data_IF_641955395967
#
_entry.id   IF_641955395967
#
_cell.length_a   1.000
_cell.length_b   1.000
_cell.length_c   1.000
_cell.angle_alpha   90.00
_cell.angle_beta   90.00
_cell.angle_gamma   90.00
#
_symmetry.space_group_name_H-M   'P 1'
#
loop_
_entity.id
_entity.type
_entity.pdbx_description
1 polymer ?
#
# COMPACT_ATOMS: atom_id res chain seq x y z
N UNK A 1 20.52 60.71 -10.16
CA UNK A 1 20.45 59.95 -9.41
C UNK A 1 19.76 59.20 -10.29
N UNK A 2 19.87 58.15 -11.03
CA UNK A 2 19.11 57.12 -11.86
C UNK A 2 18.76 55.85 -11.51
N UNK A 3 17.87 55.68 -10.57
CA UNK A 3 18.09 54.32 -10.29
C UNK A 3 17.03 53.60 -11.54
N UNK A 4 18.20 52.99 -12.51
CA UNK A 4 17.71 51.59 -12.98
C UNK A 4 16.86 50.52 -12.67
N UNK A 5 15.57 50.22 -12.03
CA UNK A 5 15.21 49.20 -11.33
C UNK A 5 15.31 48.58 -12.30
N UNK A 6 16.20 47.17 -12.09
CA UNK A 6 16.34 46.18 -13.12
C UNK A 6 14.90 45.00 -13.05
N UNK A 7 14.36 45.27 -13.62
CA UNK A 7 13.53 44.30 -14.10
C UNK A 7 13.72 42.88 -13.64
N UNK A 8 13.61 42.40 -12.47
CA UNK A 8 13.65 40.88 -12.66
C UNK A 8 13.17 40.04 -13.54
N UNK A 9 14.16 39.03 -13.75
CA UNK A 9 14.00 38.30 -15.02
C UNK A 9 12.86 37.31 -14.41
N UNK A 10 11.28 37.41 -15.43
CA UNK A 10 10.45 36.53 -14.96
C UNK A 10 11.12 35.06 -15.10
N UNK A 11 10.69 34.35 -14.04
CA UNK A 11 11.54 32.54 -14.03
C UNK A 11 10.43 32.07 -15.38
N UNK A 12 11.53 30.93 -15.84
CA UNK A 12 11.13 30.22 -17.16
C UNK A 12 9.82 29.57 -16.80
N UNK A 13 9.66 29.13 -15.79
CA UNK A 13 8.57 28.43 -15.17
C UNK A 13 7.76 29.01 -13.99
N UNK A 14 6.82 29.06 -14.15
CA UNK A 14 5.49 29.55 -13.11
C UNK A 14 4.87 28.90 -12.89
N UNK A 15 4.75 28.35 -11.59
CA UNK A 15 3.75 27.23 -11.18
C UNK A 15 2.70 27.88 -10.24
N UNK A 16 1.50 27.88 -10.89
CA UNK A 16 0.28 28.19 -10.19
C UNK A 16 -0.63 27.28 -9.69
N UNK A 17 -1.29 27.53 -8.40
CA UNK A 17 -2.38 26.98 -8.37
C UNK A 17 -3.42 26.66 -9.05
N UNK A 18 -4.43 25.65 -9.23
CA UNK A 18 -5.83 25.90 -10.38
C UNK A 18 -6.84 25.67 -9.64
N UNK A 19 -7.74 26.64 -9.95
CA UNK A 19 -8.92 26.86 -9.49
C UNK A 19 -9.57 25.56 -9.72
N UNK A 20 -10.60 24.89 -8.78
CA UNK A 20 -11.17 23.91 -8.87
C UNK A 20 -11.66 23.43 -10.29
N UNK A 21 -10.71 22.04 -11.12
CA UNK A 21 -10.97 21.76 -12.42
C UNK A 21 -12.26 20.86 -12.27
N UNK A 22 -13.26 21.01 -13.41
CA UNK A 22 -14.46 19.95 -13.24
C UNK A 22 -14.33 18.62 -13.34
N UNK A 23 -14.88 18.08 -12.72
CA UNK A 23 -14.83 16.79 -11.71
C UNK A 23 -14.34 15.49 -13.24
N UNK A 24 -15.46 15.79 -13.96
CA UNK A 24 -15.09 14.92 -15.53
C UNK A 24 -13.75 14.89 -16.17
N UNK A 25 -13.24 16.17 -16.72
CA UNK A 25 -12.05 16.48 -16.88
C UNK A 25 -10.95 15.95 -16.32
N UNK A 26 -10.49 16.22 -14.64
CA UNK A 26 -10.04 15.29 -13.81
C UNK A 26 -9.53 13.80 -13.77
N UNK A 27 -11.02 13.10 -14.46
CA UNK A 27 -10.98 11.99 -14.72
C UNK A 27 -10.44 11.22 -16.06
N UNK A 28 -10.51 12.05 -17.13
CA UNK A 28 -10.24 12.32 -18.14
C UNK A 28 -8.35 12.51 -18.29
N UNK A 29 -8.20 13.33 -17.62
CA UNK A 29 -6.86 13.61 -17.25
C UNK A 29 -6.26 12.13 -16.95
N UNK A 30 -6.99 11.45 -15.51
CA UNK A 30 -6.13 10.03 -14.86
C UNK A 30 -6.57 8.99 -15.83
N UNK A 31 -7.13 8.85 -16.31
CA UNK A 31 -7.79 7.99 -17.79
C UNK A 31 -6.27 7.87 -18.59
N UNK A 32 -6.51 9.45 -19.19
CA UNK A 32 -4.98 9.23 -20.04
C UNK A 32 -3.80 9.23 -19.57
N UNK A 33 -3.69 9.56 -18.51
CA UNK A 33 -2.35 8.99 -17.56
C UNK A 33 -2.07 7.87 -17.57
N UNK A 34 -3.30 6.78 -17.08
CA UNK A 34 -3.12 5.52 -16.99
C UNK A 34 -2.79 4.64 -17.93
N UNK A 35 -3.47 5.41 -19.09
CA UNK A 35 -3.13 4.29 -20.65
C UNK A 35 -1.90 5.01 -21.24
N UNK A 36 -1.78 5.95 -21.56
CA UNK A 36 0.05 6.82 -21.64
C UNK A 36 1.26 5.48 -20.82
N UNK A 37 1.08 5.55 -19.67
CA UNK A 37 1.75 4.93 -18.50
C UNK A 37 1.74 3.51 -19.23
N UNK A 38 0.65 2.62 -19.20
CA UNK A 38 0.58 1.08 -19.64
C UNK A 38 0.97 1.36 -21.29
N UNK A 39 0.52 2.45 -22.01
CA UNK A 39 1.57 2.31 -23.62
C UNK A 39 3.18 2.30 -23.18
N UNK A 40 3.46 2.97 -22.43
CA UNK A 40 5.01 3.09 -22.42
C UNK A 40 5.70 1.82 -21.72
N UNK A 41 4.99 1.24 -20.83
CA UNK A 41 5.56 0.05 -19.83
C UNK A 41 5.18 -1.10 -21.10
N UNK A 42 4.19 -0.90 -22.16
CA UNK A 42 4.20 -2.44 -23.27
C UNK A 42 5.20 -2.41 -24.18
N UNK A 43 5.45 -0.30 -24.42
CA UNK A 43 6.58 -0.36 -25.62
C UNK A 43 8.11 -1.10 -24.68
N UNK A 44 8.24 -0.53 -23.66
CA UNK A 44 9.62 -1.11 -22.91
C UNK A 44 9.58 -2.30 -23.12
N UNK A 45 8.58 -3.05 -22.20
CA UNK A 45 8.71 -4.88 -22.53
C UNK A 45 9.00 -5.06 -23.91
N UNK A 46 8.49 -4.55 -24.66
CA UNK A 46 8.20 -4.93 -26.45
C UNK A 46 9.41 -4.79 -26.85
N UNK A 47 10.52 -4.24 -26.70
CA UNK A 47 11.50 -3.44 -26.97
C UNK A 47 13.06 -4.21 -26.40
N UNK A 48 12.75 -5.02 -25.13
CA UNK A 48 13.41 -5.87 -24.18
C UNK A 48 13.02 -7.19 -24.04
N UNK A 49 11.79 -7.43 -24.92
CA UNK A 49 11.49 -9.09 -25.34
C UNK A 49 11.72 -9.29 -26.98
N UNK A 50 11.55 -8.51 -27.50
CA UNK A 50 11.62 -8.97 -29.11
C UNK A 50 10.58 -8.99 -29.49
N UNK A 51 9.53 -9.04 -28.95
CA UNK A 51 8.03 -9.83 -28.89
C UNK A 51 7.07 -8.48 -29.50
N UNK A 52 6.00 -9.13 -30.39
CA UNK A 52 4.88 -8.23 -30.44
C UNK A 52 4.23 -7.39 -29.51
N UNK A 53 3.95 -6.14 -29.59
CA UNK A 53 3.11 -5.15 -28.36
C UNK A 53 1.74 -6.07 -28.56
N UNK A 54 1.23 -6.09 -28.85
CA UNK A 54 -0.06 -7.03 -28.99
C UNK A 54 -0.11 -8.58 -28.38
N UNK A 55 0.73 -8.75 -28.19
CA UNK A 55 1.34 -10.36 -27.34
C UNK A 55 1.20 -10.19 -25.97
N UNK A 56 1.80 -9.21 -25.69
CA UNK A 56 2.30 -8.44 -24.77
C UNK A 56 1.22 -7.85 -23.53
N UNK A 57 0.25 -7.36 -24.22
CA UNK A 57 -0.76 -6.99 -23.66
C UNK A 57 -1.80 -7.91 -23.36
N UNK A 58 -1.95 -8.64 -24.97
CA UNK A 58 -2.56 -10.32 -24.96
C UNK A 58 -2.58 -10.33 -23.27
N UNK A 59 -1.03 -11.10 -22.86
CA UNK A 59 -0.40 -12.22 -21.63
C UNK A 59 -0.68 -10.75 -20.51
N UNK A 60 -0.61 -9.91 -20.33
CA UNK A 60 -0.87 -8.68 -19.39
C UNK A 60 -2.30 -8.59 -19.08
N UNK A 61 -3.48 -8.94 -19.98
CA UNK A 61 -4.65 -8.51 -19.11
C UNK A 61 -4.93 -9.76 -19.38
N UNK A 62 -5.02 -10.90 -20.49
CA UNK A 62 -5.68 -12.29 -20.29
C UNK A 62 -5.17 -13.13 -19.68
N UNK A 63 -3.96 -13.61 -19.20
CA UNK A 63 -3.37 -14.27 -18.60
C UNK A 63 -3.22 -14.15 -17.01
N UNK A 64 -3.92 -12.89 -16.68
CA UNK A 64 -4.18 -12.42 -15.26
C UNK A 64 -5.21 -13.11 -14.71
N UNK A 65 -6.15 -13.25 -15.74
CA UNK A 65 -7.54 -14.11 -15.83
C UNK A 65 -7.87 -15.00 -15.88
N UNK A 66 -6.97 -16.18 -17.14
CA UNK A 66 -7.27 -17.41 -17.40
C UNK A 66 -5.71 -18.31 -17.22
N UNK A 67 -6.24 -19.52 -17.32
CA UNK A 67 -4.95 -20.06 -17.82
C UNK A 67 -4.80 -20.75 -18.95
N UNK A 68 -3.74 -21.36 -19.41
CA UNK A 68 -3.61 -21.90 -20.66
C UNK A 68 -3.82 -23.56 -20.42
N UNK A 69 -4.59 -24.14 -20.62
CA UNK A 69 -4.48 -25.53 -20.91
C UNK A 69 -4.00 -25.93 -22.49
N UNK A 70 -3.23 -26.41 -22.92
CA UNK A 70 -3.47 -27.25 -24.60
C UNK A 70 -3.57 -26.45 -25.44
N UNK A 71 -2.82 -25.06 -25.22
CA UNK A 71 -2.93 -24.09 -25.97
C UNK A 71 -4.11 -23.40 -26.60
N UNK A 72 -5.13 -23.45 -25.62
CA UNK A 72 -6.22 -22.37 -25.32
C UNK A 72 -6.24 -22.20 -23.79
N UNK A 73 -6.92 -20.98 -24.09
CA UNK A 73 -6.99 -19.46 -22.79
C UNK A 73 -8.52 -20.03 -21.98
N UNK A 74 -8.26 -20.89 -21.07
CA UNK A 74 -9.74 -20.76 -19.92
C UNK A 74 -9.25 -20.45 -18.93
N UNK A 75 -11.03 -19.07 -19.10
CA UNK A 75 -11.01 -18.26 -17.60
C UNK A 75 -10.92 -19.00 -16.43
N UNK A 76 -10.01 -18.64 -15.61
CA UNK A 76 -9.93 -19.03 -14.07
C UNK A 76 -10.55 -18.41 -13.04
N UNK A 77 -11.14 -19.08 -12.30
CA UNK A 77 -12.04 -18.72 -11.21
C UNK A 77 -11.02 -18.54 -10.10
N UNK A 78 -10.93 -19.25 -10.27
CA UNK A 78 -9.31 -19.49 -8.67
C UNK A 78 -8.51 -18.54 -8.35
N UNK A 79 -7.90 -17.82 -10.44
CA UNK A 79 -7.13 -16.47 -10.12
C UNK A 79 -7.46 -15.30 -9.90
N UNK A 80 -9.35 -14.89 -10.32
CA UNK A 80 -10.59 -14.30 -9.81
C UNK A 80 -10.31 -14.32 -8.61
N UNK A 81 -10.34 -15.02 -7.05
CA UNK A 81 -10.49 -15.01 -6.13
C UNK A 81 -9.16 -14.63 -5.81
N UNK A 82 -8.07 -15.32 -6.27
CA UNK A 82 -6.49 -14.84 -5.47
C UNK A 82 -6.50 -12.84 -5.83
N UNK A 83 -6.80 -12.81 -7.34
CA UNK A 83 -6.91 -11.02 -7.35
C UNK A 83 -7.61 -10.59 -6.03
N UNK A 84 -8.97 -10.90 -5.93
CA UNK A 84 -9.76 -10.22 -5.20
C UNK A 84 -9.07 -10.07 -3.80
N UNK A 85 -8.74 -11.50 -3.31
CA UNK A 85 -7.72 -11.46 -1.68
C UNK A 85 -6.51 -10.66 -1.92
N UNK A 86 -5.82 -10.55 -2.79
CA UNK A 86 -4.64 -9.66 -3.15
C UNK A 86 -4.86 -7.94 -3.08
N UNK A 87 -6.11 -7.87 -3.80
CA UNK A 87 -6.90 -6.06 -3.49
C UNK A 87 -7.57 -6.14 -1.77
N UNK A 88 -7.70 -7.01 -1.51
CA UNK A 88 -8.40 -7.14 -0.08
C UNK A 88 -7.30 -7.10 0.88
N UNK A 89 -6.10 -7.48 0.87
CA UNK A 89 -4.82 -7.29 1.75
C UNK A 89 -4.40 -5.20 1.67
N UNK A 90 -3.99 -5.53 0.18
CA UNK A 90 -3.90 -3.86 0.14
C UNK A 90 -4.60 -2.92 0.51
N UNK A 91 -5.80 -3.11 0.32
CA UNK A 91 -7.00 -2.30 0.72
C UNK A 91 -7.57 -2.07 2.21
N UNK A 92 -7.06 -3.21 3.12
CA UNK A 92 -6.92 -3.43 4.52
C UNK A 92 -5.63 -2.39 4.59
N UNK A 93 -4.92 -2.23 4.14
CA UNK A 93 -3.36 -1.87 4.88
C UNK A 93 -3.58 0.01 4.24
N UNK A 94 -4.35 0.35 3.09
CA UNK A 94 -4.81 1.69 2.82
C UNK A 94 -5.70 2.11 3.71
N UNK A 95 -6.81 1.11 4.39
CA UNK A 95 -7.74 1.84 5.36
C UNK A 95 -7.09 2.28 6.62
N UNK A 96 -5.90 1.45 6.77
CA UNK A 96 -5.35 1.33 8.11
C UNK A 96 -4.52 2.82 8.18
N UNK A 97 -3.99 3.26 6.94
CA UNK A 97 -3.39 4.78 6.78
C UNK A 97 -4.03 5.84 6.67
N UNK A 98 -5.54 5.80 6.51
CA UNK A 98 -6.16 6.70 6.33
C UNK A 98 -6.33 7.69 7.69
N UNK A 99 -6.81 7.26 8.70
CA UNK A 99 -6.41 7.67 10.11
C UNK A 99 -5.09 8.93 9.98
N UNK A 100 -3.91 8.40 10.07
CA UNK A 100 -2.81 8.69 10.37
C UNK A 100 -3.03 9.64 8.82
N UNK A 101 -2.81 9.29 7.77
CA UNK A 101 -2.72 10.86 7.02
C UNK A 101 -3.81 11.62 6.91
N UNK A 102 -4.76 11.40 7.50
CA UNK A 102 -6.29 12.48 7.90
C UNK A 102 -5.49 13.26 8.60
N UNK A 103 -5.28 13.01 9.86
CA UNK A 103 -4.40 13.54 11.13
C UNK A 103 -3.12 14.46 10.43
N UNK A 104 -2.69 13.82 8.95
CA UNK A 104 -1.42 14.80 8.65
C UNK A 104 -0.62 14.18 9.33
N UNK A 105 0.17 13.14 9.79
CA UNK A 105 0.70 11.89 10.26
C UNK A 105 1.24 11.15 9.24
N UNK A 106 2.40 11.48 8.96
CA UNK A 106 3.24 10.78 7.79
C UNK A 106 3.75 9.28 8.42
N UNK A 107 2.65 8.30 8.51
CA UNK A 107 2.87 6.73 8.21
C UNK A 107 3.35 6.08 7.37
N UNK A 108 4.62 6.37 7.43
CA UNK A 108 5.22 5.15 6.41
C UNK A 108 5.51 3.56 6.64
N UNK A 109 5.10 3.57 8.01
CA UNK A 109 5.72 2.60 9.14
C UNK A 109 4.60 1.26 8.76
N UNK A 110 3.47 1.36 7.74
CA UNK A 110 2.51 0.55 7.44
C UNK A 110 3.22 -1.05 7.30
N UNK A 111 4.51 -0.85 6.60
CA UNK A 111 5.22 -2.74 6.32
C UNK A 111 5.52 -2.72 7.72
N UNK A 112 5.91 -2.24 8.54
CA UNK A 112 6.47 -2.83 9.70
C UNK A 112 5.40 -2.95 10.86
N UNK A 113 4.38 -2.17 10.74
CA UNK A 113 3.46 -2.63 11.29
C UNK A 113 2.60 -4.03 11.20
N UNK A 114 2.38 -4.43 9.67
CA UNK A 114 2.11 -5.54 9.04
C UNK A 114 2.68 -6.45 9.25
N UNK A 115 4.23 -6.83 9.58
CA UNK A 115 5.06 -7.50 9.77
C UNK A 115 4.79 -8.05 11.05
N UNK A 116 4.82 -6.83 12.02
CA UNK A 116 4.80 -7.00 13.79
C UNK A 116 3.47 -8.10 13.42
N UNK A 117 2.57 -7.26 13.01
CA UNK A 117 1.46 -8.17 13.17
C UNK A 117 1.16 -9.74 12.81
N UNK A 118 2.01 -9.74 11.49
CA UNK A 118 2.23 -11.35 11.27
C UNK A 118 2.94 -12.26 12.05
N UNK A 119 3.72 -11.46 12.62
CA UNK A 119 4.63 -11.88 13.78
C UNK A 119 3.73 -12.43 15.02
N UNK A 120 3.04 -11.48 15.55
CA UNK A 120 2.86 -11.64 17.05
C UNK A 120 1.82 -13.05 16.57
N UNK A 121 0.58 -12.95 15.50
CA UNK A 121 -0.48 -13.97 14.88
C UNK A 121 0.95 -15.40 15.09
N UNK A 122 1.76 -15.40 14.17
CA UNK A 122 2.99 -16.29 14.23
C UNK A 122 3.40 -16.79 15.64
N UNK A 123 4.11 -16.48 16.43
CA UNK A 123 3.93 -16.75 17.41
C UNK A 123 2.98 -17.49 18.56
N UNK A 124 2.11 -16.92 18.47
CA UNK A 124 0.76 -17.55 18.72
C UNK A 124 0.13 -19.07 18.23
N UNK A 125 0.45 -19.32 16.87
CA UNK A 125 0.51 -20.60 16.02
C UNK A 125 1.69 -21.55 16.74
N UNK A 126 3.17 -21.00 16.91
CA UNK A 126 3.81 -21.54 17.18
C UNK A 126 4.21 -21.97 18.89
N UNK A 127 3.51 -21.35 19.69
CA UNK A 127 3.47 -21.98 21.02
C UNK A 127 2.57 -22.45 21.57
N UNK A 128 1.71 -22.38 20.97
CA UNK A 128 -0.17 -22.24 21.43
C UNK A 128 -1.13 -23.41 20.90
N UNK A 129 -0.30 -23.62 19.43
CA UNK A 129 -0.75 -24.81 18.65
C UNK A 129 -0.95 -26.05 19.29
N UNK A 130 -1.84 -26.79 19.00
CA UNK A 130 -1.97 -28.06 20.31
C UNK A 130 -2.16 -28.22 22.04
N UNK A 131 -2.30 -27.01 22.14
CA UNK A 131 -2.04 -26.65 23.64
C UNK A 131 -3.82 -26.19 23.76
N UNK A 132 -3.97 -25.45 22.98
CA UNK A 132 -5.53 -25.01 23.35
C UNK A 132 -6.73 -25.02 22.30
N UNK A 133 -7.78 -25.50 22.43
CA UNK A 133 -8.86 -25.89 21.27
C UNK A 133 -8.70 -24.53 19.80
N UNK A 134 -9.25 -25.03 19.09
CA UNK A 134 -8.85 -24.05 17.74
C UNK A 134 -9.65 -22.77 17.83
N UNK A 135 -11.28 -22.67 18.07
CA UNK A 135 -11.63 -21.93 18.52
C UNK A 135 -10.91 -20.17 19.31
N UNK A 136 -10.23 -21.21 20.33
CA UNK A 136 -9.83 -20.19 21.51
C UNK A 136 -8.10 -19.65 21.00
N UNK A 137 -7.66 -20.38 20.32
CA UNK A 137 -6.52 -20.22 19.19
C UNK A 137 -6.27 -19.34 18.13
N UNK A 138 -7.62 -19.04 17.69
CA UNK A 138 -8.31 -17.97 16.61
C UNK A 138 -8.80 -16.54 17.55
N UNK A 139 -9.04 -16.81 18.45
CA UNK A 139 -9.31 -15.50 18.68
C UNK A 139 -7.73 -14.80 19.37
N UNK A 140 -6.89 -15.65 20.16
CA UNK A 140 -5.28 -15.58 20.70
C UNK A 140 -4.87 -15.09 19.38
N UNK A 141 -4.83 -15.48 18.04
CA UNK A 141 -3.84 -14.85 17.06
C UNK A 141 -4.97 -13.86 16.32
N UNK A 142 -5.75 -13.47 16.59
CA UNK A 142 -6.35 -11.90 16.43
C UNK A 142 -6.10 -11.18 17.44
N UNK A 143 -5.73 -11.17 18.33
CA UNK A 143 -5.62 -10.44 19.53
C UNK A 143 -4.12 -10.26 19.22
N UNK A 144 -2.96 -11.16 19.09
CA UNK A 144 -1.96 -11.30 19.42
C UNK A 144 -1.53 -10.38 18.00
N UNK A 145 -2.07 -10.13 16.86
CA UNK A 145 -2.01 -9.64 15.81
C UNK A 145 -2.24 -8.24 15.63
N UNK A 146 -3.07 -7.73 15.95
CA UNK A 146 -3.64 -6.70 16.63
C UNK A 146 -2.70 -5.44 17.53
N UNK A 147 -2.66 -6.11 18.48
CA UNK A 147 -1.76 -5.72 19.39
C UNK A 147 -0.10 -5.82 19.12
N UNK A 148 0.26 -6.49 18.01
CA UNK A 148 1.84 -6.62 17.86
C UNK A 148 1.79 -5.32 16.83
N UNK A 149 0.62 -5.56 15.73
CA UNK A 149 0.40 -4.05 14.82
C UNK A 149 0.09 -2.52 15.62
N UNK A 150 -0.51 -2.67 16.58
CA UNK A 150 -0.96 -1.62 17.45
C UNK A 150 0.34 -0.83 17.64
N UNK A 151 0.98 -1.65 18.86
CA UNK A 151 2.44 -1.34 19.91
C UNK A 151 3.53 -0.70 19.06
N UNK A 152 3.74 -1.35 17.47
CA UNK A 152 4.26 -0.88 16.75
C UNK A 152 4.47 0.23 16.57
N UNK A 153 2.99 0.84 15.90
CA UNK A 153 2.62 2.16 15.53
C UNK A 153 2.55 2.60 16.58
N UNK A 154 2.54 2.50 18.30
CA UNK A 154 2.60 3.55 19.22
C UNK A 154 3.78 4.32 19.14
N UNK A 155 4.65 3.43 19.29
CA UNK A 155 6.14 3.65 19.07
C UNK A 155 6.44 5.23 19.12
N UNK A 156 6.39 5.10 17.19
CA UNK A 156 6.39 6.55 16.57
C UNK A 156 6.04 7.48 17.25
N UNK A 157 4.63 7.23 17.82
CA UNK A 157 3.11 8.47 17.80
C UNK A 157 3.85 8.79 19.32
N UNK A 158 4.12 8.04 20.27
CA UNK A 158 4.91 8.57 21.06
C UNK A 158 6.14 9.73 21.06
N UNK A 159 6.89 8.87 20.37
CA UNK A 159 7.88 10.44 19.91
C UNK A 159 7.82 11.38 19.62
N UNK A 160 6.73 11.08 18.42
CA UNK A 160 6.27 12.60 17.76
C UNK A 160 5.10 13.07 18.92
N UNK A 161 4.19 12.74 19.83
CA UNK A 161 3.35 13.36 20.31
C UNK A 161 4.30 14.40 21.62
N UNK A 162 5.37 13.77 22.20
CA UNK A 162 5.99 14.07 23.08
C UNK A 162 7.11 14.69 22.85
N UNK A 163 8.18 14.42 21.92
CA UNK A 163 9.39 14.85 21.96
C UNK A 163 9.55 15.63 20.61
N UNK A 164 8.20 15.92 20.01
CA UNK A 164 7.82 16.44 17.95
C UNK A 164 9.35 15.90 17.26
N UNK A 165 9.52 14.32 17.24
CA UNK A 165 10.65 13.76 16.23
C UNK A 165 9.65 13.59 14.79
N UNK A 166 10.56 13.54 13.23
CA UNK A 166 9.98 13.92 12.41
C UNK A 166 9.49 12.37 12.46
N UNK A 167 8.21 12.23 11.83
CA UNK A 167 7.45 11.21 12.16
C UNK A 167 7.58 10.29 10.70
N UNK A 168 8.11 10.61 9.62
CA UNK A 168 8.15 9.84 8.77
C UNK A 168 9.45 9.23 8.43
N UNK A 169 10.73 9.92 8.94
CA UNK A 169 11.95 8.92 9.29
C UNK A 169 11.92 8.31 10.24
N UNK A 170 11.18 8.34 11.63
CA UNK A 170 10.96 7.50 12.50
C UNK A 170 10.54 6.12 12.22
N UNK A 171 9.17 6.11 11.43
CA UNK A 171 8.35 5.43 11.05
C UNK A 171 9.19 4.48 9.46
N UNK A 172 9.55 5.01 8.96
CA UNK A 172 10.45 4.02 8.04
C UNK A 172 11.81 3.14 8.34
N UNK A 173 12.37 3.58 9.49
CA UNK A 173 13.29 2.52 10.15
C UNK A 173 12.91 1.57 11.10
N UNK A 174 11.60 1.79 11.15
CA UNK A 174 10.89 1.12 12.31
C UNK A 174 10.63 -0.12 10.95
N UNK A 175 10.84 0.52 9.94
CA UNK A 175 10.11 -0.94 9.39
C UNK A 175 11.29 -1.74 8.84
N UNK A 176 12.47 -1.79 8.63
CA UNK A 176 13.78 -2.19 8.75
C UNK A 176 14.14 -2.76 10.41
N UNK A 177 13.74 -1.91 11.44
CA UNK A 177 13.95 -2.80 12.45
C UNK A 177 13.16 -4.16 12.62
N UNK A 178 11.44 -4.30 12.22
CA UNK A 178 10.81 -4.81 11.94
C UNK A 178 10.84 -6.05 11.28
N UNK A 179 11.37 -6.02 9.99
CA UNK A 179 11.82 -7.28 9.04
C UNK A 179 13.50 -7.54 9.73
N UNK A 180 14.06 -7.06 10.57
CA UNK A 180 15.42 -7.74 10.80
C UNK A 180 15.17 -8.65 12.41
N UNK A 181 13.89 -8.16 12.99
CA UNK A 181 13.40 -8.42 14.00
C UNK A 181 12.65 -10.01 14.08
N UNK A 182 12.46 -10.40 12.84
CA UNK A 182 11.32 -11.23 12.20
C UNK A 182 12.40 -12.42 12.07
N UNK A 183 14.20 -11.71 10.96
CA UNK A 183 14.92 -12.24 10.42
C UNK A 183 15.84 -13.40 11.46
N UNK A 184 16.01 -12.37 12.50
CA UNK A 184 17.05 -13.18 13.77
C UNK A 184 15.96 -13.76 14.61
N UNK A 185 14.54 -13.45 15.00
CA UNK A 185 13.77 -13.92 15.45
C UNK A 185 13.93 -16.06 14.72
N UNK A 186 13.74 -15.99 13.65
CA UNK A 186 13.41 -16.81 12.83
C UNK A 186 14.95 -18.26 12.56
N UNK A 187 16.21 -16.93 12.71
CA UNK A 187 17.37 -17.27 12.76
C UNK A 187 17.68 -18.40 13.93
N UNK A 188 17.33 -17.62 15.07
CA UNK A 188 18.00 -17.79 16.25
C UNK A 188 16.89 -18.48 17.31
N UNK A 189 15.90 -18.70 17.13
CA UNK A 189 14.65 -19.76 17.71
C UNK A 189 14.76 -20.70 17.21
N UNK A 190 15.75 -21.31 15.99
CA UNK A 190 15.29 -22.08 15.00
C UNK A 190 13.78 -22.58 14.46
N UNK A 191 13.10 -21.44 14.36
CA UNK A 191 11.29 -21.73 13.93
C UNK A 191 11.87 -22.22 12.47
N UNK A 192 12.74 -21.35 11.67
CA UNK A 192 12.70 -22.07 10.10
C UNK A 192 13.52 -23.11 9.78
N UNK A 193 13.83 -24.35 10.81
CA UNK A 193 14.89 -24.96 10.55
C UNK A 193 13.76 -26.85 11.03
N UNK A 194 13.17 -27.06 9.54
CA UNK A 194 13.10 -28.63 9.84
C UNK A 194 14.13 -29.54 10.37
N UNK A 195 14.56 -30.22 10.55
CA UNK A 195 15.45 -31.09 11.01
C UNK A 195 16.12 -31.84 10.10
N UNK A 196 17.29 -31.66 9.90
CA UNK A 196 18.06 -31.67 8.92
C UNK A 196 18.18 -30.97 7.25
N UNK A 197 17.41 -29.85 7.69
CA UNK A 197 17.40 -28.75 6.38
C UNK A 197 17.96 -27.81 6.69
N UNK A 198 18.91 -26.70 5.60
CA UNK A 198 19.58 -25.31 5.80
C UNK A 198 18.59 -24.75 6.27
N UNK A 199 18.41 -23.26 6.80
CA UNK A 199 18.30 -22.29 7.11
C UNK A 199 17.32 -21.99 5.98
N UNK A 200 16.22 -22.14 5.50
CA UNK A 200 15.36 -21.28 4.35
C UNK A 200 15.28 -19.92 4.85
N UNK A 201 15.25 -19.17 6.12
CA UNK A 201 14.57 -17.78 6.34
C UNK A 201 13.54 -17.70 6.25
N UNK A 202 12.46 -18.83 6.24
CA UNK A 202 11.10 -18.58 6.12
C UNK A 202 10.14 -19.39 7.48
N UNK A 203 9.51 -18.86 8.24
CA UNK A 203 9.05 -19.59 9.19
C UNK A 203 7.85 -20.58 8.02
N UNK A 204 7.75 -21.66 8.04
CA UNK A 204 7.00 -22.33 7.26
C UNK A 204 5.86 -23.09 8.32
N UNK A 205 4.45 -22.54 8.45
CA UNK A 205 3.40 -23.17 9.17
C UNK A 205 2.77 -24.59 8.53
N UNK A 206 2.85 -24.68 7.23
CA UNK A 206 2.83 -25.73 6.69
C UNK A 206 3.26 -27.26 7.06
N UNK A 207 4.41 -27.24 7.04
CA UNK A 207 4.97 -28.73 7.93
C UNK A 207 4.98 -28.57 8.86
N UNK A 208 4.54 -28.13 10.22
CA UNK A 208 4.25 -28.20 11.33
C UNK A 208 3.03 -28.63 11.98
N UNK A 209 1.82 -28.03 11.27
CA UNK A 209 0.93 -27.74 12.18
C UNK A 209 -0.81 -27.98 11.77
N UNK A 210 -0.43 -29.22 10.36
CA UNK A 210 -1.78 -29.77 9.45
C UNK A 210 -2.80 -28.44 9.18
N UNK A 211 -2.61 -26.95 8.91
CA UNK A 211 -3.38 -26.50 8.43
C UNK A 211 -4.08 -26.15 9.62
N UNK A 212 -3.43 -26.53 10.93
CA UNK A 212 -4.15 -25.29 12.02
C UNK A 212 -3.85 -23.59 12.29
N UNK A 213 -5.11 -23.44 12.44
CA UNK A 213 -4.73 -21.88 12.54
C UNK A 213 -5.09 -21.14 11.07
N UNK A 214 -5.14 -21.97 9.84
CA UNK A 214 -5.52 -21.22 8.77
C UNK A 214 -7.31 -21.05 8.50
N UNK A 215 -7.76 -19.77 7.38
CA UNK A 215 -8.98 -19.68 7.97
C UNK A 215 -10.15 -20.35 7.31
N UNK A 216 -11.01 -20.76 7.71
CA UNK A 216 -11.94 -21.68 7.12
C UNK A 216 -12.36 -21.38 5.61
N UNK A 217 -12.36 -22.34 4.34
CA UNK A 217 -12.86 -22.02 3.59
C UNK A 217 -14.50 -21.88 3.14
N UNK A 218 -15.37 -20.82 2.86
CA UNK A 218 -16.60 -20.29 2.99
C UNK A 218 -17.13 -20.65 1.84
N UNK A 219 -18.25 -21.34 1.77
CA UNK A 219 -18.88 -21.95 0.29
C UNK A 219 -17.91 -22.20 -0.65
N UNK A 220 -17.05 -23.20 -0.02
CA UNK A 220 -16.09 -23.77 -1.09
C UNK A 220 -14.61 -22.87 -1.76
N UNK A 221 -14.57 -21.23 -1.34
CA UNK A 221 -14.09 -20.63 -1.64
C UNK A 221 -12.86 -20.14 0.06
N UNK A 222 -11.76 -20.33 -1.07
CA UNK A 222 -10.83 -20.53 0.27
C UNK A 222 -10.39 -18.73 0.53
N UNK A 223 -10.33 -18.27 -0.13
CA UNK A 223 -10.40 -16.44 -0.08
C UNK A 223 -11.09 -16.01 0.69
N UNK A 224 -12.62 -15.92 0.82
CA UNK A 224 -13.88 -15.33 0.66
C UNK A 224 -14.23 -14.70 2.19
N UNK A 225 -12.99 -15.25 3.12
CA UNK A 225 -13.08 -14.88 4.57
C UNK A 225 -12.78 -13.93 4.57
N UNK A 226 -11.43 -13.88 4.07
CA UNK A 226 -10.17 -12.25 3.64
C UNK A 226 -11.57 -11.74 3.03
N UNK A 227 -11.84 -11.38 2.39
CA UNK A 227 -12.49 -10.58 1.30
C UNK A 227 -13.07 -10.12 2.70
N UNK A 228 -14.51 -10.75 3.21
CA UNK A 228 -15.81 -10.18 4.06
C UNK A 228 -15.07 -9.74 5.08
N UNK A 229 -13.77 -10.14 5.70
CA UNK A 229 -13.43 -9.18 7.05
C UNK A 229 -12.86 -7.54 6.52
N UNK A 230 -12.41 -8.06 5.20
CA UNK A 230 -11.49 -6.53 4.89
C UNK A 230 -13.28 -5.52 4.15
N UNK A 231 -13.97 -6.44 4.01
CA UNK A 231 -14.81 -5.09 3.64
C UNK A 231 -15.91 -5.17 4.69
N UNK A 232 -16.10 -5.81 6.13
CA UNK A 232 -16.22 -5.75 7.15
C UNK A 232 -15.71 -4.09 7.65
N UNK A 233 -14.76 -4.45 7.84
CA UNK A 233 -13.68 -3.20 8.14
C UNK A 233 -13.48 -1.95 7.24
N UNK A 234 -13.64 -2.13 5.92
CA UNK A 234 -14.22 -0.60 5.09
C UNK A 234 -15.09 -0.24 5.53
N UNK A 235 -16.16 -0.99 6.18
CA UNK A 235 -17.79 -0.20 6.72
C UNK A 235 -17.41 0.58 7.35
N UNK A 236 -17.27 -0.33 8.89
CA UNK A 236 -16.75 0.30 10.47
C UNK A 236 -15.78 1.04 9.86
N UNK A 237 -15.17 1.31 9.53
CA UNK A 237 -14.13 2.52 9.87
C UNK A 237 -14.37 3.51 8.40
N UNK A 238 -15.10 3.25 7.69
CA UNK A 238 -16.01 4.61 6.96
C UNK A 238 -16.68 5.28 7.83
N UNK A 239 -17.99 4.59 8.83
CA UNK A 239 -18.93 4.95 10.19
C UNK A 239 -18.03 5.67 10.90
N UNK A 240 -16.97 5.10 11.00
CA UNK A 240 -15.99 5.67 12.46
C UNK A 240 -15.65 7.19 12.09
N UNK A 241 -14.97 7.11 11.09
CA UNK A 241 -14.81 8.05 10.73
C UNK A 241 -15.11 9.44 10.22
N UNK A 242 -16.26 8.88 9.96
CA UNK A 242 -17.39 9.99 9.23
C UNK A 242 -18.15 10.37 10.49
N UNK A 243 -18.56 9.46 11.59
CA UNK A 243 -19.92 9.75 12.14
C UNK A 243 -19.57 10.05 14.03
N UNK A 244 -18.01 9.49 13.98
CA UNK A 244 -17.40 9.13 15.65
C UNK A 244 -17.14 10.86 16.07
N UNK A 245 -17.31 11.02 17.21
CA UNK A 245 -16.15 12.19 17.62
C UNK A 245 -14.77 12.17 17.78
N UNK A 246 -14.35 11.00 17.45
CA UNK A 246 -12.50 10.62 17.04
C UNK A 246 -12.31 11.29 15.92
N UNK A 247 -13.66 10.46 14.66
CA UNK A 247 -13.33 11.08 13.19
C UNK A 247 -12.95 12.29 12.98
N UNK A 248 -13.70 12.98 13.98
CA UNK A 248 -13.95 14.30 14.33
C UNK A 248 -12.57 15.49 14.15
N UNK A 249 -11.89 14.92 15.57
CA UNK A 249 -11.05 15.36 16.34
C UNK A 249 -9.50 15.06 15.42
N UNK A 250 -9.79 13.88 14.48
CA UNK A 250 -8.94 13.91 13.59
C UNK A 250 -8.45 14.49 12.69
N UNK A 251 -9.82 15.18 12.12
CA UNK A 251 -10.36 15.74 10.48
C UNK A 251 -10.00 17.60 11.17
N UNK A 252 -9.92 17.41 12.97
CA UNK A 252 -9.74 18.82 13.18
C UNK A 252 -8.12 18.80 13.59
N UNK A 253 -7.64 18.26 14.41
CA UNK A 253 -6.10 18.00 14.17
C UNK A 253 -5.23 18.50 12.55
N UNK A 254 -5.90 17.44 11.68
CA UNK A 254 -5.29 17.66 10.67
C UNK A 254 -5.78 19.10 9.86
N UNK A 255 -6.24 19.81 9.88
CA UNK A 255 -6.18 20.95 9.66
C UNK A 255 -5.52 21.90 10.38
N UNK A 256 -5.53 21.80 11.55
CA UNK A 256 -4.41 23.28 12.24
C UNK A 256 -4.58 22.43 13.56
N UNK A 257 -3.05 21.92 14.14
CA UNK A 257 -2.81 21.39 15.49
C UNK A 257 -3.13 22.57 16.46
N UNK A 258 -2.93 24.05 15.89
CA UNK A 258 -3.50 24.96 16.98
C UNK A 258 -4.46 25.18 16.88
N UNK A 259 -5.64 25.35 16.06
CA UNK A 259 -6.55 25.32 16.05
C UNK A 259 -7.51 24.48 17.23
N UNK A 260 -7.05 23.11 16.54
CA UNK A 260 -7.52 21.83 17.53
C UNK A 260 -6.89 22.29 19.16
N UNK A 261 -5.88 22.49 19.74
CA UNK A 261 -5.45 22.88 20.84
C UNK A 261 -6.25 24.21 21.33
N UNK A 262 -6.76 24.96 20.65
CA UNK A 262 -7.60 26.39 21.22
C UNK A 262 -9.19 26.16 21.52
N UNK A 263 -9.73 24.65 20.80
CA UNK A 263 -11.34 24.15 20.81
C UNK A 263 -10.65 23.61 21.72
N UNK A 264 -9.93 23.04 22.65
CA UNK A 264 -9.53 22.10 23.60
C UNK A 264 -9.63 20.70 23.63
N UNK A 265 -8.88 20.15 22.18
CA UNK A 265 -8.41 19.14 21.50
C UNK A 265 -7.21 18.52 22.05
N UNK A 266 -7.29 17.35 23.10
CA UNK A 266 -5.72 16.92 23.01
C UNK A 266 -5.01 16.55 22.14
N UNK A 267 -4.34 17.11 21.34
CA UNK A 267 -3.37 16.81 20.23
C UNK A 267 -3.17 15.35 20.50
N UNK A 268 -1.53 15.61 21.57
CA UNK A 268 -1.07 14.67 22.29
C UNK A 268 -1.96 13.05 21.82
N UNK A 269 -3.41 13.28 22.63
CA UNK A 269 -4.37 11.61 22.70
C UNK A 269 -4.63 11.17 21.80
N UNK A 270 -4.62 12.55 20.78
CA UNK A 270 -5.59 12.29 19.11
C UNK A 270 -4.10 11.12 18.77
N UNK A 271 -3.26 11.94 18.54
CA UNK A 271 -2.07 11.23 17.61
C UNK A 271 -1.40 9.51 18.46
N UNK A 272 -1.47 9.24 19.23
CA UNK A 272 -1.42 8.19 20.12
C UNK A 272 -2.41 7.10 19.76
N UNK A 273 -3.67 8.01 20.02
CA UNK A 273 -4.73 6.85 19.27
C UNK A 273 -5.37 6.36 18.22
N UNK A 274 -4.51 7.35 17.32
CA UNK A 274 -5.07 7.41 15.62
C UNK A 274 -4.10 6.07 15.46
N UNK A 275 -2.58 6.38 15.58
CA UNK A 275 -1.44 5.62 15.67
C UNK A 275 -1.86 3.88 16.23
N UNK A 276 -2.79 3.85 17.27
CA UNK A 276 -3.41 2.64 17.63
C UNK A 276 -4.04 1.91 16.60
N UNK A 277 -4.98 2.91 16.53
CA UNK A 277 -5.75 2.23 15.19
C UNK A 277 -5.38 1.97 14.32
N UNK A 278 -4.70 2.66 13.49
CA UNK A 278 -3.51 2.49 12.08
C UNK A 278 -2.87 1.25 12.09
N UNK A 279 -2.45 1.03 13.36
CA UNK A 279 -1.35 0.23 13.73
C UNK A 279 -2.30 -1.36 13.77
N UNK A 280 -3.17 -1.00 14.61
CA UNK A 280 -4.37 -2.46 14.92
C UNK A 280 -4.94 -2.94 13.28
N UNK A 281 -5.09 -2.17 12.50
CA UNK A 281 -5.71 -2.60 11.48
C UNK A 281 -4.51 -2.85 10.45
N UNK A 282 -3.26 -2.43 10.38
CA UNK A 282 -2.00 -2.97 9.97
C UNK A 282 -1.83 -4.45 10.59
N UNK A 283 -1.79 -4.66 11.42
CA UNK A 283 -1.78 -5.93 12.41
C UNK A 283 -3.02 -6.83 11.61
N UNK A 284 -4.31 -6.62 11.68
CA UNK A 284 -5.24 -7.55 10.95
C UNK A 284 -5.05 -7.86 9.39
N UNK A 285 -4.63 -6.53 8.94
CA UNK A 285 -3.75 -7.19 7.44
C UNK A 285 -2.68 -8.43 7.60
N UNK A 286 -1.43 -7.98 8.67
CA UNK A 286 -0.74 -9.48 8.66
C UNK A 286 -1.09 -10.61 9.26
N UNK A 287 -2.74 -10.25 10.10
CA UNK A 287 -3.23 -11.83 10.21
C UNK A 287 -3.62 -12.28 9.02
N UNK A 288 -4.27 -11.58 8.00
CA UNK A 288 -5.13 -11.98 6.69
C UNK A 288 -3.31 -12.86 6.00
N UNK A 289 -2.33 -11.98 5.93
CA UNK A 289 -1.20 -12.53 5.09
C UNK A 289 -0.74 -13.77 5.82
N UNK A 290 -0.64 -14.05 7.02
CA UNK A 290 -0.08 -15.43 7.76
C UNK A 290 -1.61 -16.28 7.52
N UNK A 291 -2.75 -16.24 8.18
CA UNK A 291 -3.45 -17.36 8.39
C UNK A 291 -4.64 -17.67 7.08
N UNK A 292 -4.50 -16.59 6.44
CA UNK A 292 -5.64 -16.47 4.81
C UNK A 292 -4.78 -16.56 3.98
N UNK A 293 -3.36 -16.31 3.54
CA UNK A 293 -3.00 -16.26 2.28
C UNK A 293 -1.60 -17.10 2.33
N UNK A 294 -0.54 -16.82 2.74
CA UNK A 294 0.91 -16.86 2.89
C UNK A 294 0.88 -18.41 3.47
N UNK A 295 0.34 -18.93 5.06
CA UNK A 295 0.74 -19.54 5.44
C UNK A 295 2.35 -19.75 6.06
N UNK A 296 2.85 -19.16 6.10
CA UNK A 296 4.23 -18.57 6.28
C UNK A 296 4.82 -16.86 6.57
N UNK A 297 5.80 -16.96 7.76
CA UNK A 297 6.38 -15.61 7.81
C UNK A 297 7.44 -15.62 7.17
N UNK A 298 8.16 -14.62 6.42
CA UNK A 298 9.17 -13.93 6.08
C UNK A 298 9.41 -12.65 6.67
N UNK A 299 10.75 -11.99 6.23
CA UNK A 299 11.37 -10.56 6.77
C UNK A 299 10.41 -9.90 5.27
N UNK A 300 10.12 -9.96 4.28
CA UNK A 300 9.09 -9.97 2.93
C UNK A 300 7.91 -9.99 3.08
N UNK A 301 7.43 -10.79 3.80
CA UNK A 301 6.24 -11.05 3.89
C UNK A 301 5.15 -10.01 3.59
N UNK A 302 5.21 -8.81 4.00
CA UNK A 302 4.40 -7.71 3.44
C UNK A 302 4.73 -7.23 2.09
N UNK A 303 5.67 -7.40 1.09
CA UNK A 303 5.84 -7.49 -0.24
C UNK A 303 5.73 -6.28 -0.44
N UNK A 304 5.88 -4.96 0.25
CA UNK A 304 5.95 -3.84 -0.42
C UNK A 304 4.48 -2.95 -0.49
N UNK A 305 3.45 -3.79 0.66
CA UNK A 305 2.09 -3.33 0.21
C UNK A 305 1.99 -2.20 1.06
N UNK A 306 2.56 -1.78 2.26
CA UNK A 306 2.62 -0.86 3.29
C UNK A 306 2.85 0.59 2.30
N UNK A 307 3.89 0.69 1.34
CA UNK A 307 4.46 1.49 0.06
C UNK A 307 3.27 1.75 -0.89
N UNK A 308 2.90 0.51 -1.36
CA UNK A 308 1.98 0.81 -2.34
C UNK A 308 0.39 1.15 -1.40
N UNK A 309 0.05 0.41 -0.51
CA UNK A 309 -0.97 1.25 0.32
C UNK A 309 -1.27 3.00 0.47
N UNK A 310 0.36 3.86 0.81
CA UNK A 310 0.09 5.03 0.64
C UNK A 310 -0.12 5.61 -0.71
N UNK A 311 0.36 5.11 -1.62
CA UNK A 311 -0.33 5.59 -2.77
C UNK A 311 -1.52 5.35 -3.30
N UNK A 312 -2.11 4.47 -2.79
CA UNK A 312 -4.03 3.98 -3.36
C UNK A 312 -4.09 5.14 -2.58
N UNK A 313 -4.18 5.52 -0.92
CA UNK A 313 -4.49 5.96 0.01
C UNK A 313 -4.62 7.43 -0.45
N UNK A 314 -3.80 8.01 -0.74
CA UNK A 314 -3.27 9.25 -1.85
C UNK A 314 -4.31 9.78 -3.24
N UNK A 315 -4.00 8.35 -4.15
CA UNK A 315 -4.73 8.75 -5.20
C UNK A 315 -6.38 8.60 -5.02
N UNK A 316 -6.94 7.77 -3.86
CA UNK A 316 -8.15 7.77 -3.65
C UNK A 316 -8.62 8.95 -2.45
N UNK A 317 -7.78 9.81 -2.13
CA UNK A 317 -8.21 10.96 -1.71
C UNK A 317 -8.77 10.23 -0.41
N UNK A 318 -8.39 9.40 0.29
CA UNK A 318 -9.15 9.26 1.79
C UNK A 318 -10.86 8.42 1.30
N UNK A 319 -11.03 8.25 0.66
CA UNK A 319 -12.26 7.76 0.06
C UNK A 319 -12.03 5.91 -0.28
N UNK A 320 -12.65 5.33 0.63
CA UNK A 320 -13.11 3.85 0.63
C UNK A 320 -13.34 3.08 -0.52
N UNK A 321 -14.15 4.12 -1.17
CA UNK A 321 -15.29 3.00 -2.47
C UNK A 321 -13.73 3.73 -3.87
N UNK A 322 -13.03 4.90 -3.69
CA UNK A 322 -12.16 4.81 -4.59
C UNK A 322 -10.83 4.03 -4.38
N UNK A 323 -10.66 3.70 -2.91
CA UNK A 323 -9.65 2.59 -2.63
C UNK A 323 -10.07 1.47 -3.21
N UNK A 324 -10.65 1.23 -3.26
CA UNK A 324 -11.49 -0.55 -3.62
C UNK A 324 -10.66 -0.29 -5.49
N UNK A 325 -11.38 0.77 -6.22
CA UNK A 325 -10.84 0.41 -7.32
C UNK A 325 -9.42 0.87 -7.80
N UNK A 326 -8.57 1.88 -7.01
CA UNK A 326 -7.16 1.71 -7.10
C UNK A 326 -6.32 0.46 -7.04
N UNK A 327 -7.05 -0.34 -5.54
CA UNK A 327 -6.42 -0.74 -5.04
C UNK A 327 -6.76 -2.25 -6.40
N UNK A 328 -7.70 -2.23 -6.72
CA UNK A 328 -7.82 -2.85 -8.00
C UNK A 328 -7.09 -3.11 -9.06
N UNK A 329 -6.98 -2.01 -9.57
CA UNK A 329 -6.51 -1.12 -10.96
C UNK A 329 -4.53 -1.66 -10.58
N UNK A 330 -4.20 -1.73 -9.66
CA UNK A 330 -2.58 -1.59 -9.11
C UNK A 330 -2.25 -3.50 -9.28
N UNK A 331 -3.14 -3.55 -7.87
CA UNK A 331 -2.48 -5.36 -7.67
C UNK A 331 -3.18 -5.95 -9.18
N UNK A 332 -4.27 -5.70 -10.24
CA UNK A 332 -4.02 -6.05 -11.72
C UNK A 332 -3.16 -6.02 -12.86
N UNK A 333 -2.42 -4.59 -12.26
CA UNK A 333 -1.21 -4.77 -13.04
C UNK A 333 0.11 -5.30 -12.48
N UNK A 334 0.01 -5.03 -10.91
CA UNK A 334 0.87 -6.00 -10.47
C UNK A 334 0.95 -7.89 -10.80
N UNK A 335 -0.25 -8.57 -10.53
CA UNK A 335 -0.24 -9.89 -11.39
C UNK A 335 -0.06 -10.00 -13.06
N UNK A 336 -0.30 -8.81 -13.56
CA UNK A 336 -0.43 -9.02 -15.21
C UNK A 336 1.06 -8.83 -15.80
N UNK A 337 1.95 -7.80 -14.64
CA UNK A 337 3.60 -7.76 -14.91
C UNK A 337 4.40 -9.15 -14.52
N UNK A 338 3.82 -9.64 -13.61
CA UNK A 338 4.12 -11.13 -13.11
C UNK A 338 3.74 -11.52 -13.92
N UNK A 339 2.78 -12.27 -14.65
CA UNK A 339 2.36 -12.84 -15.86
C UNK A 339 3.42 -12.60 -17.24
N UNK A 340 3.71 -11.39 -17.12
CA UNK A 340 4.80 -11.19 -18.09
C UNK A 340 6.13 -11.55 -17.77
N UNK A 341 6.40 -11.81 -16.14
CA UNK A 341 7.92 -12.23 -16.42
C UNK A 341 8.21 -13.60 -16.33
N UNK A 342 6.49 -14.84 -16.02
CA UNK A 342 7.06 -16.07 -16.17
C UNK A 342 6.75 -16.53 -17.88
N UNK A 343 5.84 -15.63 -18.51
CA UNK A 343 6.16 -15.73 -20.07
C UNK A 343 7.26 -15.78 -20.90
N UNK A 344 7.92 -14.50 -20.67
CA UNK A 344 9.35 -14.05 -21.00
C UNK A 344 10.25 -14.38 -20.35
N UNK A 345 10.84 -14.82 -20.68
CA UNK A 345 12.36 -15.35 -20.03
C UNK A 345 13.11 -13.92 -19.78
N UNK A 346 13.32 -12.87 -20.55
CA UNK A 346 13.76 -11.70 -20.51
C UNK A 346 13.25 -10.65 -19.67
N UNK A 347 12.08 -11.01 -18.72
CA UNK A 347 11.90 -10.47 -17.89
C UNK A 347 11.61 -11.14 -16.95
N UNK A 348 12.59 -10.38 -16.12
CA UNK A 348 12.34 -10.24 -14.37
C UNK A 348 11.43 -10.38 -13.46
N UNK A 349 11.60 -10.32 -12.08
CA UNK A 349 10.07 -10.30 -11.24
C UNK A 349 10.70 -8.58 -10.80
N UNK A 350 12.45 -8.59 -10.96
CA UNK A 350 12.32 -7.11 -10.42
C UNK A 350 11.95 -6.27 -11.94
N UNK A 351 12.49 -6.20 -12.86
CA UNK A 351 11.45 -5.77 -14.08
C UNK A 351 10.24 -5.41 -14.10
N UNK A 352 9.20 -6.62 -14.09
CA UNK A 352 8.01 -6.51 -13.78
C UNK A 352 7.80 -5.12 -12.62
N UNK A 353 8.46 -5.15 -11.19
CA UNK A 353 8.13 -3.66 -10.40
C UNK A 353 8.61 -2.79 -11.00
N UNK A 354 9.64 -2.89 -12.02
CA UNK A 354 9.90 -1.68 -12.42
C UNK A 354 8.92 -1.01 -13.47
N UNK A 355 7.85 -1.89 -14.10
CA UNK A 355 6.53 -1.48 -15.37
C UNK A 355 5.73 -0.85 -14.08
N UNK A 356 5.27 -1.33 -12.98
CA UNK A 356 4.69 -0.94 -11.95
C UNK A 356 4.63 0.14 -11.47
N UNK A 357 5.94 0.15 -10.91
CA UNK A 357 6.73 2.08 -10.98
C UNK A 357 6.61 2.87 -11.78
N UNK A 358 6.37 2.50 -13.46
CA UNK A 358 6.37 3.47 -14.38
C UNK A 358 4.55 3.98 -14.13
N UNK A 359 3.99 3.01 -14.14
CA UNK A 359 2.47 2.99 -13.88
C UNK A 359 2.11 3.97 -12.76
N UNK A 360 3.32 3.81 -11.81
CA UNK A 360 2.49 4.62 -10.60
C UNK A 360 2.91 6.14 -10.44
N UNK A 361 4.35 6.26 -11.44
CA UNK A 361 5.00 7.46 -11.35
C UNK A 361 3.82 8.46 -12.33
N UNK A 362 3.34 7.83 -13.24
CA UNK A 362 2.14 8.40 -14.22
C UNK A 362 0.76 8.89 -14.16
N UNK A 363 0.34 7.96 -12.76
CA UNK A 363 -0.53 8.27 -11.91
C UNK A 363 -0.66 9.13 -10.75
N UNK A 364 0.12 9.49 -10.10
CA UNK A 364 1.24 10.72 -9.53
C UNK A 364 1.11 11.51 -10.29
N UNK A 365 2.13 11.74 -11.32
CA UNK A 365 2.52 12.75 -11.93
C UNK A 365 1.09 13.57 -12.35
N UNK A 366 -0.33 12.70 -13.18
CA UNK A 366 -1.20 13.59 -13.32
C UNK A 366 -1.96 14.41 -12.09
N UNK A 367 -2.00 13.54 -11.11
CA UNK A 367 -2.28 14.79 -10.01
C UNK A 367 -1.70 15.98 -10.14
N UNK A 368 -0.36 16.09 -10.11
CA UNK A 368 0.39 17.59 -10.20
C UNK A 368 -0.53 18.57 -11.15
N UNK A 369 -0.66 17.81 -12.46
CA UNK A 369 -1.05 18.93 -13.50
C UNK A 369 -2.77 19.00 -13.33
N UNK A 370 -3.50 18.01 -12.28
CA UNK A 370 -4.65 18.55 -12.18
C UNK A 370 -4.85 19.73 -11.10
N UNK A 371 -3.98 19.65 -10.08
CA UNK A 371 -3.80 20.70 -8.61
C UNK A 371 -3.13 21.86 -9.63
N UNK A 372 -2.17 21.77 -10.21
CA UNK A 372 -1.66 22.99 -10.78
C UNK A 372 -1.14 23.47 -12.17
N UNK A 373 -1.43 24.68 -12.46
CA UNK A 373 -0.56 24.85 -13.84
C UNK A 373 0.99 25.25 -14.11
N UNK A 374 1.04 24.83 -14.75
CA UNK A 374 2.55 25.05 -15.54
C UNK A 374 2.60 26.22 -16.44
N UNK A 375 2.82 27.26 -16.39
CA UNK A 375 2.84 28.76 -17.30
C UNK A 375 4.39 28.73 -17.76
N UNK A 376 4.54 28.59 -18.68
CA UNK A 376 6.64 28.51 -19.73
C UNK A 376 6.25 29.93 -19.83
N UNK A 377 7.37 30.83 -19.51
CA UNK A 377 7.32 32.02 -20.13
C UNK A 377 8.73 31.48 -21.03
N UNK A 378 8.59 31.74 -22.33
CA UNK A 378 9.45 31.75 -22.85
C UNK A 378 10.13 33.15 -23.62
N UNK A 379 11.35 33.49 -23.15
CA UNK A 379 12.21 34.58 -23.11
C UNK A 379 11.96 34.64 -24.63
N UNK A 380 11.66 35.87 -24.70
CA UNK A 380 10.86 36.84 -25.96
C UNK A 380 12.49 37.51 -26.43
N UNK A 381 12.68 36.97 -27.89
CA UNK A 381 13.69 37.00 -28.13
C UNK A 381 13.83 38.84 -28.79
N UNK A 382 14.42 39.69 -27.62
CA UNK A 382 13.96 41.05 -28.39
C UNK A 382 14.83 40.86 -29.76
N UNK A 383 13.91 41.82 -30.72
CA UNK A 383 14.28 42.38 -31.99
C UNK A 383 15.03 43.67 -32.16
N UNK A 384 16.33 43.44 -31.95
CA UNK A 384 16.93 44.92 -32.16
C UNK A 384 16.28 45.56 -33.19
N UNK A 385 15.70 46.44 -32.89
CA UNK A 385 15.60 47.34 -34.28
C UNK A 385 16.73 48.09 -34.31
N UNK A 386 17.01 47.42 -35.42
CA UNK A 386 18.24 48.16 -36.40
C UNK A 386 17.33 49.67 -37.03
N UNK A 387 17.60 50.51 -36.17
CA UNK A 387 17.32 51.81 -36.79
C UNK A 387 18.45 52.73 -37.16
N UNK A 388 18.30 52.58 -38.56
CA UNK A 388 19.05 53.35 -39.71
C UNK A 388 19.23 55.21 -39.20
#
# INVERSE_FOLDING_TARGET
MNDVKKKASEPLFQISKRDAMPRWKSYCIRGAAILFALILSGVIAAILTKANPFSIYKTLFLNTLSVSQKGKLHFSVSKMWFIFQEVAVLLCVALALTPAFRMRFWNIGAEGQVLMGAFGCSIVLLLLTGKVPVPILFILMIAASILGGALWGVIPAIFKAFFGTNETLFTLMMNYVAAQLISFSILHFGWGASKGMNYTGVFNLLGKYQRVGWFPSLFGQQYLMNILIVACLTVLLYIYLRYSKHGYEISVVGESENTARYIGVNVKKVIIRTMILSGALCGVAGLILVAGTNHSLRMDSAGGRGFTAIMVTWLAHFNPAYMALTSLLIVFVEKGTKELATAYEQISDNFASVLVGIVLFFIIGCEFFINYKVKVHLPRRRREDVAE
#
